data_IF_551070862897
#
_entry.id   IF_551070862897
#
_cell.length_a   1.000
_cell.length_b   1.000
_cell.length_c   1.000
_cell.angle_alpha   90.00
_cell.angle_beta   90.00
_cell.angle_gamma   90.00
#
_symmetry.space_group_name_H-M   'P 1'
#
loop_
_entity.id
_entity.type
_entity.pdbx_description
1 polymer ?
#
# COMPACT_ATOMS: atom_id res chain seq x y z
N UNK A 1 17.40 8.91 8.76
CA UNK A 1 18.20 8.13 9.65
C UNK A 1 19.88 8.52 9.09
N UNK A 2 20.32 7.72 8.19
CA UNK A 2 21.69 8.17 7.59
C UNK A 2 22.27 8.95 8.05
N UNK A 3 21.75 10.30 7.92
CA UNK A 3 22.55 11.36 8.09
C UNK A 3 22.98 11.74 9.39
N UNK A 4 22.39 11.83 10.52
CA UNK A 4 22.82 11.17 11.76
C UNK A 4 23.77 10.17 11.93
N UNK A 5 24.14 9.18 11.74
CA UNK A 5 24.87 8.52 11.64
C UNK A 5 26.17 8.30 11.20
N UNK A 6 25.80 8.79 9.93
CA UNK A 6 27.36 9.29 8.96
C UNK A 6 27.60 10.70 9.85
N UNK A 7 27.29 11.45 10.28
CA UNK A 7 27.66 13.10 10.57
C UNK A 7 28.19 12.54 12.48
N UNK A 8 27.49 11.75 12.54
CA UNK A 8 27.77 11.49 13.84
C UNK A 8 29.46 10.54 13.81
N UNK A 9 29.67 9.60 12.60
CA UNK A 9 30.87 9.23 12.57
C UNK A 9 31.96 10.13 12.60
N UNK A 10 31.81 11.28 11.77
CA UNK A 10 32.71 12.51 11.72
C UNK A 10 32.75 13.70 12.38
N UNK A 11 32.09 13.15 13.59
CA UNK A 11 32.98 13.90 15.03
C UNK A 11 31.82 14.93 14.99
N UNK A 12 30.59 15.43 13.86
CA UNK A 12 29.63 16.47 13.70
C UNK A 12 28.46 15.88 14.35
N UNK A 13 28.22 16.43 15.92
CA UNK A 13 27.15 15.66 16.27
C UNK A 13 25.65 16.60 16.08
N UNK A 14 24.27 15.90 15.10
CA UNK A 14 23.32 16.95 14.91
C UNK A 14 21.96 16.65 16.56
N UNK A 15 21.88 17.80 16.76
CA UNK A 15 20.99 17.96 17.89
C UNK A 15 19.39 17.64 17.88
N UNK A 16 19.00 16.54 17.25
CA UNK A 16 18.08 15.93 17.48
C UNK A 16 18.10 14.45 17.95
N UNK A 17 16.65 14.55 18.80
CA UNK A 17 16.57 13.40 19.63
C UNK A 17 16.11 11.93 18.74
N UNK A 18 15.12 12.76 17.88
CA UNK A 18 14.67 11.30 17.27
C UNK A 18 13.63 11.86 15.92
N UNK A 19 13.47 11.02 14.93
CA UNK A 19 12.70 11.57 13.23
C UNK A 19 11.85 10.03 13.28
N UNK A 20 9.69 10.25 13.26
CA UNK A 20 9.36 9.11 12.39
C UNK A 20 8.45 10.17 11.58
N UNK A 21 7.82 8.78 10.70
CA UNK A 21 7.09 8.92 9.77
C UNK A 21 5.54 8.18 9.98
N UNK A 22 4.58 8.80 10.18
CA UNK A 22 2.90 7.88 10.53
C UNK A 22 2.73 7.61 8.72
N UNK A 23 3.00 5.99 8.40
CA UNK A 23 2.24 5.60 7.32
C UNK A 23 0.70 6.04 7.32
N UNK A 24 -0.51 6.71 7.69
CA UNK A 24 -1.43 7.12 7.44
C UNK A 24 -1.42 9.03 7.15
N UNK A 25 -0.30 9.43 7.26
CA UNK A 25 0.33 10.83 7.53
C UNK A 25 1.07 10.89 6.54
N UNK A 26 0.42 11.37 4.83
CA UNK A 26 1.60 10.90 3.80
C UNK A 26 1.92 12.56 3.12
N UNK A 27 3.38 12.48 3.03
CA UNK A 27 4.26 14.27 3.09
C UNK A 27 4.29 14.70 4.29
N UNK A 28 4.45 14.22 5.24
CA UNK A 28 4.88 14.68 6.28
C UNK A 28 5.70 13.96 7.18
N UNK A 29 6.86 14.21 8.16
CA UNK A 29 7.45 13.58 8.99
C UNK A 29 7.78 14.35 10.39
N UNK A 30 7.97 13.84 11.75
CA UNK A 30 8.19 14.51 12.94
C UNK A 30 9.09 14.16 13.44
N UNK A 31 10.24 15.38 13.59
CA UNK A 31 11.43 15.49 14.50
C UNK A 31 11.66 16.04 15.88
N UNK A 32 11.85 15.37 16.58
CA UNK A 32 11.84 15.13 17.98
C UNK A 32 13.14 16.17 18.45
N UNK A 33 13.04 17.36 18.68
CA UNK A 33 14.38 18.23 18.94
C UNK A 33 14.06 19.45 20.13
N UNK A 34 14.92 20.22 20.95
CA UNK A 34 15.01 20.69 21.80
C UNK A 34 14.54 22.45 21.19
N UNK A 35 15.00 22.30 20.28
CA UNK A 35 15.20 23.86 19.62
C UNK A 35 14.84 23.95 18.26
N UNK A 36 13.94 24.75 17.17
CA UNK A 36 13.35 24.50 15.86
C UNK A 36 15.02 24.81 14.90
N UNK A 37 15.85 25.55 15.51
CA UNK A 37 17.29 25.61 14.71
C UNK A 37 17.97 24.17 14.42
N UNK A 38 17.74 23.27 15.59
CA UNK A 38 18.51 22.23 15.12
C UNK A 38 17.72 21.09 14.03
N UNK A 39 16.52 21.10 13.73
CA UNK A 39 16.00 20.84 13.48
C UNK A 39 16.23 21.00 11.67
N UNK A 40 15.91 22.60 11.59
CA UNK A 40 16.47 23.14 10.51
C UNK A 40 18.16 22.84 9.84
N UNK A 41 19.01 23.03 10.41
CA UNK A 41 20.38 22.29 10.91
C UNK A 41 20.59 20.94 10.16
N UNK A 42 19.80 20.05 10.95
CA UNK A 42 19.61 18.32 10.33
C UNK A 42 18.47 18.60 8.81
N UNK A 43 17.59 19.19 8.37
CA UNK A 43 17.04 19.42 7.13
C UNK A 43 17.98 19.79 6.38
N UNK A 44 18.77 20.42 6.52
CA UNK A 44 19.70 21.40 5.56
C UNK A 44 20.44 20.42 4.72
N UNK A 45 20.46 20.29 3.26
CA UNK A 45 20.86 18.97 1.99
C UNK A 45 20.30 18.17 1.81
N UNK A 46 19.15 18.15 2.77
CA UNK A 46 18.02 17.35 2.23
C UNK A 46 17.16 17.64 1.51
N UNK A 47 17.29 17.05 0.08
CA UNK A 47 16.46 17.79 -1.33
C UNK A 47 14.69 17.63 -1.01
N UNK A 48 14.72 16.22 -0.43
CA UNK A 48 13.19 15.86 -0.09
C UNK A 48 12.23 16.50 0.66
N UNK A 49 13.29 17.15 2.03
CA UNK A 49 12.23 17.88 2.79
C UNK A 49 12.27 19.63 2.73
N UNK A 50 11.17 20.02 2.41
CA UNK A 50 10.90 21.57 2.92
C UNK A 50 10.92 21.98 3.87
N UNK A 51 12.07 22.68 4.30
CA UNK A 51 12.51 23.52 5.94
C UNK A 51 11.72 24.50 6.00
N UNK A 52 10.78 25.02 4.95
CA UNK A 52 9.91 26.46 4.61
C UNK A 52 8.98 26.35 5.21
N UNK A 53 8.43 24.80 5.04
CA UNK A 53 7.34 24.33 5.80
C UNK A 53 7.05 23.75 7.16
N UNK A 54 7.72 24.14 8.40
CA UNK A 54 7.60 23.57 9.42
C UNK A 54 6.37 24.38 10.06
N UNK A 55 6.33 23.70 11.15
CA UNK A 55 4.72 23.62 11.90
C UNK A 55 5.04 22.71 13.16
N UNK A 56 5.35 23.37 14.28
CA UNK A 56 5.36 23.11 15.70
C UNK A 56 4.10 22.09 16.06
N UNK A 57 3.76 20.88 16.92
CA UNK A 57 3.36 19.98 17.01
C UNK A 57 2.70 20.50 18.52
N UNK A 58 0.82 20.70 18.75
CA UNK A 58 0.39 20.85 19.99
C UNK A 58 0.71 19.88 20.34
N UNK A 59 1.43 20.17 21.86
CA UNK A 59 1.83 19.10 23.15
C UNK A 59 0.17 17.62 23.35
N UNK A 60 -0.75 18.16 23.32
CA UNK A 60 -2.12 17.63 23.39
C UNK A 60 -2.20 16.28 22.47
N UNK A 61 -1.43 16.83 20.87
CA UNK A 61 -1.65 15.58 19.66
C UNK A 61 -0.29 14.77 19.69
N UNK A 62 0.76 15.18 20.74
CA UNK A 62 1.83 14.54 20.31
C UNK A 62 1.56 12.77 20.59
N UNK A 63 0.61 12.57 21.87
CA UNK A 63 0.27 11.48 22.50
C UNK A 63 -0.18 10.45 21.26
N UNK A 64 -1.57 11.05 20.14
CA UNK A 64 -1.85 10.49 19.54
C UNK A 64 -1.15 10.33 18.39
N UNK A 65 0.29 10.92 17.89
CA UNK A 65 0.97 10.26 16.92
C UNK A 65 1.47 8.95 17.24
N UNK A 66 1.67 8.52 18.36
CA UNK A 66 1.79 7.34 18.62
C UNK A 66 1.15 6.43 18.66
N UNK A 67 -0.21 6.96 19.03
CA UNK A 67 -1.22 5.91 19.16
C UNK A 67 -0.97 4.88 17.67
N UNK A 68 -1.10 3.32 18.15
CA UNK A 68 -1.15 2.38 17.02
C UNK A 68 -2.58 2.43 16.78
N UNK A 69 -3.23 2.33 15.70
CA UNK A 69 -4.19 2.03 14.93
C UNK A 69 -4.57 0.85 14.87
N UNK A 70 -4.86 -0.28 15.50
CA UNK A 70 -4.71 -1.44 14.83
C UNK A 70 -5.55 -1.39 13.81
N UNK A 71 -5.26 -1.33 12.46
CA UNK A 71 -6.14 -1.81 11.50
C UNK A 71 -6.04 -3.32 11.50
N UNK A 72 -7.04 -3.88 12.10
CA UNK A 72 -7.51 -5.50 12.17
C UNK A 72 -7.65 -5.41 10.82
N UNK A 73 -7.27 -5.63 10.40
CA UNK A 73 -7.15 -6.29 8.69
C UNK A 73 -7.21 -7.35 9.01
N UNK A 74 -7.72 -8.62 10.12
CA UNK A 74 -8.19 -9.80 9.69
C UNK A 74 -9.19 -9.69 9.25
N UNK A 75 -8.75 -10.75 7.71
CA UNK A 75 -9.70 -10.76 6.45
C UNK A 75 -10.22 -12.39 6.89
N UNK A 76 -11.53 -12.50 7.55
CA UNK A 76 -12.57 -13.97 7.65
C UNK A 76 -13.31 -14.05 6.45
N UNK A 77 -13.43 -15.31 6.52
CA UNK A 77 -14.35 -16.45 5.54
C UNK A 77 -15.82 -15.69 5.42
N UNK A 78 -16.07 -15.19 4.24
CA UNK A 78 -17.55 -14.35 4.18
C UNK A 78 -17.25 -13.12 3.71
N UNK A 79 -16.34 -12.50 4.69
CA UNK A 79 -16.37 -10.96 4.18
C UNK A 79 -16.31 -10.50 2.61
N UNK A 80 -16.82 -9.46 2.24
CA UNK A 80 -16.51 -8.94 0.86
C UNK A 80 -15.20 -8.23 0.80
N UNK A 81 -15.02 -8.45 -0.57
CA UNK A 81 -13.35 -7.84 -1.03
C UNK A 81 -13.83 -7.31 -2.59
N UNK A 82 -12.70 -5.72 -2.92
CA UNK A 82 -12.76 -5.55 -3.89
C UNK A 82 -11.16 -5.84 -4.46
N UNK A 83 -11.36 -6.36 -6.03
CA UNK A 83 -10.00 -6.92 -6.16
C UNK A 83 -9.40 -5.29 -6.87
N UNK A 84 -7.89 -5.45 -6.72
CA UNK A 84 -7.18 -4.30 -6.48
C UNK A 84 -6.52 -4.17 -8.39
N UNK A 85 -6.23 -5.58 -8.44
CA UNK A 85 -5.22 -5.43 -10.21
C UNK A 85 -6.03 -6.81 -10.94
N UNK A 86 -5.22 -7.14 -11.96
CA UNK A 86 -5.93 -8.07 -13.20
C UNK A 86 -7.10 -7.66 -13.92
N UNK A 87 -7.36 -8.99 -14.41
CA UNK A 87 -8.55 -8.99 -15.25
C UNK A 87 -9.78 -8.27 -14.53
N UNK A 88 -9.94 -9.02 -13.42
CA UNK A 88 -11.30 -8.44 -12.23
C UNK A 88 -11.02 -7.35 -11.44
N UNK A 89 -10.17 -6.25 -12.06
CA UNK A 89 -9.67 -4.89 -11.31
C UNK A 89 -11.25 -4.24 -10.91
N UNK A 90 -11.55 -3.74 -9.81
CA UNK A 90 -13.00 -3.52 -9.27
C UNK A 90 -13.82 -4.06 -8.97
N UNK A 91 -13.79 -5.66 -8.93
CA UNK A 91 -14.90 -6.71 -9.32
C UNK A 91 -14.81 -6.67 -7.36
N UNK A 92 -16.56 -7.06 -7.06
CA UNK A 92 -16.49 -6.98 -5.65
C UNK A 92 -16.51 -8.90 -5.59
N UNK A 93 -15.95 -9.31 -4.90
CA UNK A 93 -15.52 -10.95 -4.40
C UNK A 93 -15.98 -10.81 -2.95
N UNK A 94 -16.22 -12.14 -2.88
CA UNK A 94 -16.20 -13.02 -1.59
C UNK A 94 -14.82 -13.94 -1.27
N UNK A 95 -14.61 -13.48 -0.14
CA UNK A 95 -14.02 -14.41 0.69
C UNK A 95 -14.09 -16.21 0.92
N UNK A 96 -13.93 -16.57 0.13
CA UNK A 96 -14.41 -18.28 0.87
C UNK A 96 -13.48 -18.93 2.00
N UNK A 97 -11.95 -18.62 1.78
CA UNK A 97 -10.86 -19.33 2.40
C UNK A 97 -10.05 -18.16 2.32
N UNK A 98 -9.18 -17.63 3.87
CA UNK A 98 -7.74 -17.03 3.72
C UNK A 98 -6.90 -18.04 4.30
N UNK A 99 -5.49 -18.05 3.66
CA UNK A 99 -4.42 -18.89 3.66
C UNK A 99 -3.22 -17.62 4.26
N UNK A 100 -2.95 -17.73 5.34
CA UNK A 100 -2.08 -16.54 6.61
C UNK A 100 -0.98 -17.10 5.82
N UNK A 101 -0.49 -18.66 5.78
CA UNK A 101 1.26 -18.67 5.68
C UNK A 101 1.71 -17.98 4.26
N UNK A 102 0.63 -18.15 2.82
CA UNK A 102 0.86 -17.84 2.28
C UNK A 102 0.36 -15.91 1.40
N UNK A 103 -0.36 -15.62 3.00
CA UNK A 103 -0.85 -14.12 2.26
C UNK A 103 -1.56 -14.17 1.41
N UNK A 104 -2.60 -14.68 1.30
CA UNK A 104 -3.35 -15.52 -0.18
C UNK A 104 -4.66 -15.37 0.14
N UNK A 105 -5.83 -15.42 -0.13
CA UNK A 105 -7.44 -15.50 0.20
C UNK A 105 -7.91 -16.08 -1.30
N UNK A 106 -8.48 -17.02 -1.25
CA UNK A 106 -9.46 -17.98 -2.07
C UNK A 106 -10.76 -17.06 -1.92
N UNK A 107 -11.05 -16.11 -3.47
CA UNK A 107 -12.34 -15.16 -3.20
C UNK A 107 -13.07 -15.79 -4.94
N UNK A 108 -14.71 -15.43 -4.31
CA UNK A 108 -15.50 -16.13 -5.11
C UNK A 108 -15.79 -15.09 -6.16
N UNK A 109 -15.93 -15.14 -7.49
CA UNK A 109 -15.83 -13.99 -8.18
C UNK A 109 -16.92 -14.34 -9.47
N UNK A 110 -17.76 -13.40 -10.13
CA UNK A 110 -18.45 -13.44 -11.36
C UNK A 110 -17.11 -13.74 -12.25
N UNK A 111 -17.07 -14.67 -13.31
CA UNK A 111 -16.12 -14.87 -14.26
C UNK A 111 -16.97 -13.82 -15.40
N UNK A 112 -15.07 -13.45 -15.96
CA UNK A 112 -14.77 -12.38 -17.07
C UNK A 112 -14.40 -13.11 -18.25
N UNK A 113 -14.87 -14.61 -18.94
CA UNK A 113 -14.63 -15.52 -19.92
C UNK A 113 -15.10 -15.17 -21.15
N UNK A 114 -14.23 -15.15 -22.20
CA UNK A 114 -14.44 -14.94 -23.71
C UNK A 114 -14.02 -16.47 -24.07
N UNK A 115 -15.27 -17.86 -24.09
CA UNK A 115 -14.79 -18.76 -24.30
C UNK A 115 -14.32 -18.75 -26.06
N UNK A 116 -14.35 -18.59 -26.79
CA UNK A 116 -13.67 -18.03 -28.13
C UNK A 116 -12.61 -17.95 -28.00
N UNK A 117 -12.18 -17.21 -26.90
CA UNK A 117 -10.01 -16.42 -26.88
C UNK A 117 -9.96 -17.64 -25.80
N UNK A 118 -10.41 -18.08 -25.10
CA UNK A 118 -10.22 -19.50 -24.78
C UNK A 118 -9.58 -20.75 -25.36
N UNK A 119 -10.92 -21.27 -26.01
CA UNK A 119 -10.48 -21.88 -27.27
C UNK A 119 -9.35 -21.74 -28.16
N UNK A 120 -9.05 -20.48 -29.05
CA UNK A 120 -8.23 -20.33 -29.42
C UNK A 120 -6.59 -20.20 -28.80
N UNK A 121 -7.04 -19.69 -27.70
CA UNK A 121 -5.63 -20.33 -26.64
C UNK A 121 -4.92 -21.26 -26.92
N UNK A 122 -6.10 -22.35 -26.22
CA UNK A 122 -5.41 -23.92 -26.35
C UNK A 122 -5.37 -24.50 -27.84
N UNK A 123 -5.97 -23.71 -28.57
CA UNK A 123 -5.68 -24.54 -30.32
C UNK A 123 -4.54 -23.94 -31.01
N UNK A 124 -3.69 -23.37 -30.03
CA UNK A 124 -2.41 -22.65 -30.90
C UNK A 124 -2.54 -21.53 -31.82
N UNK A 125 -4.02 -21.04 -31.92
CA UNK A 125 -3.49 -19.56 -32.79
C UNK A 125 -2.82 -18.14 -31.65
N UNK A 126 -2.13 -17.65 -32.86
CA UNK A 126 -1.44 -16.48 -32.86
C UNK A 126 -1.94 -15.49 -31.38
N UNK A 127 -1.62 -15.24 -30.59
CA UNK A 127 -1.84 -14.21 -29.65
C UNK A 127 -2.34 -12.97 -30.06
N UNK A 128 -4.07 -12.65 -30.17
CA UNK A 128 -3.92 -11.45 -31.09
C UNK A 128 -3.90 -10.06 -29.78
N UNK A 129 -3.66 -9.03 -29.88
CA UNK A 129 -3.79 -7.81 -28.98
C UNK A 129 -4.77 -7.66 -27.79
N UNK A 130 -4.08 -7.91 -26.73
CA UNK A 130 -5.11 -7.51 -25.20
C UNK A 130 -6.35 -6.99 -25.59
N UNK A 131 -7.31 -8.00 -25.63
CA UNK A 131 -9.02 -7.80 -26.27
C UNK A 131 -9.46 -6.68 -24.73
N UNK A 132 -10.73 -6.24 -25.40
CA UNK A 132 -11.38 -6.07 -23.87
C UNK A 132 -11.30 -6.73 -23.13
N UNK A 133 -11.74 -6.58 -21.72
CA UNK A 133 -12.24 -7.53 -20.61
C UNK A 133 -13.66 -7.12 -20.56
N UNK A 134 -13.97 -8.99 -21.04
CA UNK A 134 -15.12 -9.28 -21.34
C UNK A 134 -16.68 -8.79 -19.94
N UNK A 135 -17.48 -8.60 -20.66
CA UNK A 135 -18.65 -8.09 -19.34
C UNK A 135 -18.48 -9.42 -18.38
N UNK A 136 -18.75 -9.21 -17.26
CA UNK A 136 -19.25 -9.91 -16.24
C UNK A 136 -20.20 -11.01 -16.04
N UNK A 137 -20.21 -12.16 -16.20
CA UNK A 137 -21.22 -12.90 -16.60
C UNK A 137 -21.11 -14.47 -15.88
N UNK A 138 -22.58 -15.13 -15.21
CA UNK A 138 -22.14 -16.12 -14.93
C UNK A 138 -21.79 -17.30 -15.88
N UNK A 139 -21.82 -18.31 -15.62
CA UNK A 139 -21.36 -19.42 -17.34
C UNK A 139 -22.30 -20.46 -16.78
N UNK A 140 -22.77 -20.75 -17.96
CA UNK A 140 -23.67 -22.27 -17.38
C UNK A 140 -23.34 -23.62 -17.77
N UNK A 141 -23.81 -24.35 -17.21
CA UNK A 141 -22.63 -25.49 -17.24
C UNK A 141 -23.03 -26.03 -18.72
N UNK A 142 -24.10 -26.03 -19.31
CA UNK A 142 -24.15 -26.18 -20.76
C UNK A 142 -23.04 -25.46 -21.88
N UNK A 143 -22.00 -24.43 -21.15
CA UNK A 143 -21.08 -23.69 -21.69
C UNK A 143 -20.18 -24.02 -21.91
N UNK A 144 -20.19 -24.93 -20.94
CA UNK A 144 -18.17 -25.45 -19.87
C UNK A 144 -18.21 -27.38 -20.86
N UNK A 145 -19.49 -27.52 -21.22
CA UNK A 145 -19.22 -29.10 -22.40
C UNK A 145 -19.14 -28.80 -23.72
#
# INVERSE_FOLDING_TARGET
>A
MQKFADLKSLGTKLQIISAFAIDHVKGFIYIEAYRQIDIIEACKGLCSIYSSRMAPVPKNEVSHLLSIRKSCNQVTGGMWARVKNGNYKGDLAQIVAVNDLRKKATVKLIPRIDLQILAQKFGGGLAKKKSAIPAPRLISSSELE
#
